data_IF_676072366309
#
_entry.id   IF_676072366309
#
_cell.length_a   1.000
_cell.length_b   1.000
_cell.length_c   1.000
_cell.angle_alpha   90.00
_cell.angle_beta   90.00
_cell.angle_gamma   90.00
#
_symmetry.space_group_name_H-M   'P 1'
#
loop_
_entity.id
_entity.type
_entity.pdbx_description
1 polymer ?
#
# COMPACT_ATOMS: atom_id res chain seq x y z
N UNK A 1 13.12 8.20 3.25
CA UNK A 1 12.58 8.42 4.30
C UNK A 1 12.51 9.77 4.89
N UNK A 2 11.28 10.46 5.40
CA UNK A 2 10.95 11.50 5.55
C UNK A 2 10.62 11.63 7.46
N UNK A 3 11.07 12.70 8.37
CA UNK A 3 10.23 13.08 9.80
C UNK A 3 9.49 14.59 9.41
N UNK A 4 8.76 13.76 10.00
CA UNK A 4 7.28 15.02 9.97
C UNK A 4 6.17 14.49 11.02
N UNK A 5 5.36 15.89 10.70
CA UNK A 5 4.07 15.54 11.59
C UNK A 5 3.20 15.13 10.77
N UNK A 6 2.07 13.61 11.03
CA UNK A 6 1.39 13.27 10.58
C UNK A 6 0.31 13.94 11.28
N UNK A 7 -0.91 14.15 9.89
CA UNK A 7 -2.05 14.56 9.47
C UNK A 7 -2.63 12.81 8.92
N UNK A 8 -4.01 12.73 9.61
CA UNK A 8 -4.99 11.31 9.06
C UNK A 8 -6.42 12.30 9.15
N UNK A 9 -6.55 12.49 7.75
CA UNK A 9 -7.63 12.74 7.62
C UNK A 9 -8.93 11.07 6.79
N UNK A 10 -9.59 10.88 7.73
CA UNK A 10 -10.33 9.22 7.11
C UNK A 10 -9.72 8.32 6.38
N UNK A 11 -9.31 8.18 5.06
CA UNK A 11 -8.41 7.31 4.01
C UNK A 11 -6.66 8.23 3.91
N UNK A 12 -7.13 9.36 3.93
CA UNK A 12 -6.09 10.00 3.68
C UNK A 12 -5.02 10.34 4.35
N UNK A 13 -3.60 9.74 4.09
CA UNK A 13 -2.42 10.31 5.23
C UNK A 13 -1.48 11.49 4.26
N UNK A 14 -1.90 12.23 5.27
CA UNK A 14 -0.61 13.56 5.24
C UNK A 14 0.41 13.77 6.22
N UNK A 15 1.46 14.06 5.01
CA UNK A 15 2.56 14.12 5.83
C UNK A 15 3.16 15.44 5.86
N UNK A 16 3.39 16.14 6.76
CA UNK A 16 4.17 17.72 6.83
C UNK A 16 6.01 17.70 6.92
N UNK A 17 6.44 17.17 5.89
CA UNK A 17 7.70 17.41 6.06
C UNK A 17 8.55 18.42 6.76
N UNK A 18 9.49 17.61 7.84
CA UNK A 18 9.93 18.73 8.87
C UNK A 18 11.52 17.98 7.72
N UNK A 19 11.97 17.40 8.08
CA UNK A 19 13.57 16.36 7.44
C UNK A 19 13.35 15.62 6.28
N UNK A 20 14.15 15.47 5.48
CA UNK A 20 14.14 14.52 4.63
C UNK A 20 15.32 13.42 4.85
N UNK A 21 15.64 12.48 4.69
CA UNK A 21 16.61 11.26 4.86
C UNK A 21 16.90 10.67 3.51
N UNK A 22 17.93 10.59 2.94
CA UNK A 22 18.47 9.43 1.64
C UNK A 22 19.02 8.50 2.33
N UNK A 23 18.14 7.13 2.39
CA UNK A 23 18.70 6.51 2.92
C UNK A 23 18.96 5.06 1.93
N UNK A 24 19.34 5.68 0.59
CA UNK A 24 19.45 4.68 -0.97
C UNK A 24 20.69 4.07 -0.45
N UNK A 25 22.08 4.20 0.19
CA UNK A 25 23.21 3.51 0.20
C UNK A 25 22.87 2.64 1.61
N UNK A 26 22.46 2.80 2.40
CA UNK A 26 21.78 2.03 3.78
C UNK A 26 21.58 0.65 2.86
N UNK A 27 20.25 1.00 2.47
CA UNK A 27 19.10 0.13 2.12
C UNK A 27 19.35 -0.77 0.48
N UNK A 28 20.49 -0.46 -0.32
CA UNK A 28 20.91 -0.70 -1.56
C UNK A 28 20.76 -2.57 -1.68
N UNK A 29 21.59 -3.08 -0.57
CA UNK A 29 21.83 -4.69 -0.34
C UNK A 29 20.81 -4.87 0.25
N UNK A 30 19.71 -4.54 1.01
CA UNK A 30 18.67 -5.45 1.59
C UNK A 30 17.98 -6.10 0.71
N UNK A 31 17.80 -5.81 -0.87
CA UNK A 31 17.91 -6.62 -2.02
C UNK A 31 18.44 -7.80 -2.48
N UNK A 32 18.08 -8.84 -2.42
CA UNK A 32 18.99 -9.90 -2.72
C UNK A 32 18.32 -10.41 -4.22
N UNK A 33 19.07 -9.36 -5.25
CA UNK A 33 18.43 -10.12 -6.93
C UNK A 33 19.67 -11.25 -7.69
N UNK A 34 18.46 -12.35 -6.89
CA UNK A 34 18.44 -13.36 -7.71
C UNK A 34 17.64 -13.20 -8.85
N UNK A 35 17.91 -12.75 -10.00
CA UNK A 35 16.98 -12.23 -10.92
C UNK A 35 15.84 -13.82 -11.30
N UNK A 36 16.04 -14.76 -10.96
CA UNK A 36 15.49 -15.67 -11.12
C UNK A 36 14.27 -16.27 -10.02
N UNK A 37 14.47 -15.15 -8.69
CA UNK A 37 13.94 -15.41 -7.61
C UNK A 37 12.72 -14.92 -7.51
N UNK A 38 13.00 -13.54 -8.37
CA UNK A 38 11.72 -12.43 -7.92
C UNK A 38 10.78 -12.98 -7.78
N UNK A 39 9.97 -12.69 -6.57
CA UNK A 39 8.50 -13.18 -6.44
C UNK A 39 7.57 -12.45 -7.19
N UNK A 40 7.54 -12.83 -8.66
CA UNK A 40 6.70 -11.33 -9.08
C UNK A 40 5.40 -10.69 -8.57
N UNK A 41 4.35 -11.89 -7.95
CA UNK A 41 3.40 -11.68 -7.67
C UNK A 41 3.52 -12.16 -5.92
N UNK A 42 4.40 -12.36 -4.93
CA UNK A 42 4.19 -12.26 -3.34
C UNK A 42 4.14 -11.39 -2.80
N UNK A 43 2.71 -10.63 -2.62
CA UNK A 43 2.11 -10.12 -1.77
C UNK A 43 2.32 -10.99 -0.42
N UNK A 44 2.85 -10.76 0.80
CA UNK A 44 2.86 -11.95 1.74
C UNK A 44 1.48 -12.19 2.28
N UNK A 45 1.19 -13.37 2.62
CA UNK A 45 -0.38 -13.73 2.98
C UNK A 45 -1.12 -13.28 3.73
N UNK A 46 -0.38 -12.63 5.31
CA UNK A 46 -0.49 -11.63 5.60
C UNK A 46 -1.15 -10.59 5.45
N UNK A 47 -0.99 -10.01 4.36
CA UNK A 47 -1.23 -8.59 3.91
C UNK A 47 -2.87 -8.96 2.59
N UNK A 48 -2.93 -9.98 2.28
CA UNK A 48 -3.94 -10.52 1.65
C UNK A 48 -5.34 -10.04 2.58
N UNK A 49 -6.26 -8.55 2.47
CA UNK A 49 -7.69 -8.29 2.29
C UNK A 49 -8.57 -8.58 1.93
N UNK A 50 -8.58 -9.53 1.43
CA UNK A 50 -9.85 -10.15 -0.04
C UNK A 50 -10.64 -11.22 0.84
N UNK A 51 -12.11 -10.55 1.45
CA UNK A 51 -13.11 -11.03 1.64
C UNK A 51 -13.52 -11.74 0.88
N UNK A 52 -13.88 -13.06 0.88
CA UNK A 52 -14.27 -13.78 0.05
C UNK A 52 -15.34 -13.40 -0.95
N UNK A 53 -15.35 -12.71 -2.09
CA UNK A 53 -16.31 -12.26 -3.29
C UNK A 53 -17.95 -12.64 -2.32
N UNK A 54 -18.48 -11.60 -2.18
CA UNK A 54 -20.01 -11.70 -2.52
C UNK A 54 -20.23 -11.52 -3.65
N UNK A 55 -21.42 -11.91 -4.53
CA UNK A 55 -21.89 -12.24 -5.80
C UNK A 55 -21.69 -11.04 -6.22
N UNK A 56 -21.29 -10.91 -7.39
CA UNK A 56 -20.77 -9.73 -8.30
C UNK A 56 -21.94 -9.01 -8.69
N UNK A 57 -23.07 -10.01 -8.92
CA UNK A 57 -24.41 -8.41 -8.91
C UNK A 57 -24.68 -7.63 -8.26
N UNK A 58 -24.34 -7.87 -6.26
CA UNK A 58 -25.00 -7.10 -5.55
C UNK A 58 -24.12 -5.97 -5.59
N UNK A 59 -22.96 -6.08 -5.70
CA UNK A 59 -22.20 -4.71 -5.92
C UNK A 59 -22.89 -3.29 -6.86
N UNK A 60 -23.12 -3.54 -7.92
CA UNK A 60 -23.40 -2.65 -9.45
C UNK A 60 -24.68 -2.34 -8.54
N UNK A 61 -25.61 -2.77 -7.52
CA UNK A 61 -26.90 -2.12 -7.26
C UNK A 61 -26.74 -1.00 -6.12
N UNK A 62 -25.75 -1.04 -5.18
CA UNK A 62 -25.35 -0.06 -4.19
C UNK A 62 -24.84 1.59 -4.64
N UNK A 63 -23.79 1.08 -5.45
CA UNK A 63 -23.30 2.33 -6.08
C UNK A 63 -24.00 3.61 -6.80
N UNK A 64 -25.15 3.46 -6.92
CA UNK A 64 -26.22 4.25 -7.64
C UNK A 64 -26.70 5.55 -7.14
N UNK A 65 -26.57 6.20 -5.74
CA UNK A 65 -26.96 7.30 -5.36
C UNK A 65 -27.77 8.07 -5.84
N UNK A 66 -28.08 8.06 -7.21
CA UNK A 66 -29.24 9.07 -8.10
C UNK A 66 -30.30 9.43 -7.13
N UNK A 67 -30.51 10.40 -6.37
CA UNK A 67 -31.94 11.19 -5.89
C UNK A 67 -31.77 12.62 -6.53
#
# INVERSE_FOLDING_TARGET
>A
MVEGKLQIEGEVIHLVAKRCFNLNSLLLGLTIYNLDDLPLLALARADETTVPSPDSREVFHKGRNFR
#
